data_IF_250455571391
#
_entry.id   IF_250455571391
#
_cell.length_a   1.000
_cell.length_b   1.000
_cell.length_c   1.000
_cell.angle_alpha   90.00
_cell.angle_beta   90.00
_cell.angle_gamma   90.00
#
_symmetry.space_group_name_H-M   'P 1'
#
loop_
_entity.id
_entity.type
_entity.pdbx_description
1 polymer ?
#
# COMPACT_ATOMS: atom_id res chain seq x y z
N UNK A 1 -21.91 -6.84 11.65
CA UNK A 1 -20.50 -8.03 11.18
C UNK A 1 -19.52 -6.98 12.23
N UNK A 2 -18.76 -7.67 13.07
CA UNK A 2 -17.24 -7.25 14.13
C UNK A 2 -16.12 -7.90 13.03
N UNK A 3 -15.16 -7.24 12.85
CA UNK A 3 -13.90 -7.76 12.22
C UNK A 3 -13.32 -8.02 13.12
N UNK A 4 -12.71 -9.01 13.34
CA UNK A 4 -11.60 -9.95 13.59
C UNK A 4 -10.43 -9.09 14.56
N UNK A 5 -9.94 -7.98 13.85
CA UNK A 5 -9.05 -7.33 13.38
C UNK A 5 -9.55 -5.59 13.51
N UNK A 6 -10.57 -5.34 14.59
CA UNK A 6 -11.35 -4.08 14.25
C UNK A 6 -10.16 -2.65 13.76
N UNK A 7 -9.28 -2.78 14.61
CA UNK A 7 -7.70 -1.67 14.28
C UNK A 7 -7.42 -1.78 12.71
N UNK A 8 -7.28 -3.05 12.24
CA UNK A 8 -6.86 -2.93 10.93
C UNK A 8 -7.75 -1.90 9.79
N UNK A 9 -8.82 -1.36 10.30
CA UNK A 9 -9.66 -0.57 9.39
C UNK A 9 -9.51 0.77 10.01
N UNK A 10 -9.61 2.13 9.83
CA UNK A 10 -10.05 3.14 10.05
C UNK A 10 -10.54 4.17 9.39
N UNK A 11 -11.45 4.70 9.68
CA UNK A 11 -12.25 5.66 8.39
C UNK A 11 -11.93 6.97 8.14
N UNK A 12 -12.24 7.28 7.42
CA UNK A 12 -12.65 8.76 6.67
C UNK A 12 -12.14 9.87 7.65
N UNK A 13 -13.11 9.76 8.81
CA UNK A 13 -13.68 11.18 9.54
C UNK A 13 -12.21 10.91 10.65
N UNK A 14 -11.94 9.80 11.31
CA UNK A 14 -10.83 9.73 12.27
C UNK A 14 -9.72 9.86 11.66
N UNK A 15 -9.27 10.14 10.12
CA UNK A 15 -7.78 10.25 9.61
C UNK A 15 -7.75 11.35 9.09
N UNK A 16 -9.25 12.25 8.64
CA UNK A 16 -9.19 13.78 9.39
C UNK A 16 -8.57 14.29 9.97
N UNK A 17 -8.83 13.91 11.55
CA UNK A 17 -8.81 14.39 12.82
C UNK A 17 -7.17 14.08 12.76
N UNK A 18 -6.49 13.40 11.86
CA UNK A 18 -4.79 13.04 12.70
C UNK A 18 -3.83 13.67 10.86
N UNK A 19 -4.66 14.46 10.57
CA UNK A 19 -3.77 14.63 9.48
C UNK A 19 -2.30 15.47 9.99
N UNK A 20 -2.24 16.35 10.98
CA UNK A 20 -1.51 16.74 11.97
C UNK A 20 -0.79 16.09 12.34
N UNK A 21 -1.29 14.83 12.90
CA UNK A 21 -0.63 14.40 14.12
C UNK A 21 0.70 13.70 13.24
N UNK A 22 2.10 13.82 14.16
CA UNK A 22 3.25 13.49 13.70
C UNK A 22 3.52 12.01 13.73
N UNK A 23 2.68 11.49 14.36
CA UNK A 23 2.83 9.78 14.89
C UNK A 23 2.23 8.68 14.01
N UNK A 24 0.92 9.70 13.02
CA UNK A 24 0.26 8.87 12.00
C UNK A 24 1.39 9.27 10.54
N UNK A 25 1.59 8.14 9.50
CA UNK A 25 2.20 8.42 8.70
C UNK A 25 0.67 7.62 7.56
N UNK A 26 0.80 8.33 6.57
CA UNK A 26 -0.37 7.79 5.00
C UNK A 26 0.71 7.57 3.97
N UNK A 27 0.35 6.78 3.61
CA UNK A 27 0.49 6.39 1.84
C UNK A 27 -0.16 5.78 1.44
N UNK A 28 0.02 6.05 -0.01
CA UNK A 28 -1.09 6.09 -1.13
C UNK A 28 -0.40 4.75 -2.06
N UNK A 29 -1.26 3.48 -2.28
CA UNK A 29 -0.68 2.04 -2.25
C UNK A 29 -1.01 2.27 -3.81
N UNK A 30 -1.76 2.94 -4.45
CA UNK A 30 -2.88 2.68 -5.96
C UNK A 30 -1.45 1.88 -6.72
N UNK A 31 -2.35 0.95 -7.56
CA UNK A 31 -1.63 0.47 -8.77
C UNK A 31 -2.75 0.53 -9.94
N UNK A 32 -2.50 0.48 -11.13
CA UNK A 32 -3.50 0.93 -12.37
C UNK A 32 -3.00 -0.66 -12.91
N UNK A 33 -3.80 -1.32 -13.12
CA UNK A 33 -4.16 -2.52 -14.45
C UNK A 33 -4.62 -2.13 -15.71
N UNK A 34 -3.92 -2.63 -16.65
CA UNK A 34 -4.84 -2.19 -18.26
C UNK A 34 -4.60 -3.65 -18.59
N UNK A 35 -5.62 -4.13 -18.40
CA UNK A 35 -5.84 -5.28 -19.36
C UNK A 35 -6.61 -5.43 -20.59
N UNK A 36 -5.38 -6.39 -21.34
CA UNK A 36 -5.05 -6.50 -22.70
C UNK A 36 -5.01 -7.87 -23.06
N UNK A 37 -6.43 -7.55 -23.83
CA UNK A 37 -7.50 -8.97 -24.43
C UNK A 37 -6.64 -9.87 -25.43
N UNK A 38 -5.38 -8.92 -26.64
CA UNK A 38 -5.18 -10.20 -27.61
C UNK A 38 -3.54 -10.82 -27.02
N UNK A 39 -3.61 -10.79 -25.38
CA UNK A 39 -1.69 -11.53 -25.04
C UNK A 39 -2.46 -12.71 -23.86
N UNK A 40 -2.41 -13.84 -24.64
CA UNK A 40 -2.77 -14.90 -23.79
C UNK A 40 -1.37 -15.08 -22.27
N UNK A 41 0.30 -14.42 -22.57
CA UNK A 41 0.96 -14.95 -21.99
C UNK A 41 0.98 -13.61 -20.85
N UNK A 42 0.04 -12.78 -21.20
CA UNK A 42 0.15 -10.96 -20.46
C UNK A 42 -1.10 -10.68 -20.45
N UNK A 43 -2.02 -10.64 -19.57
CA UNK A 43 -3.18 -10.47 -18.99
C UNK A 43 -3.37 -9.38 -19.03
N UNK A 44 -2.72 -8.42 -18.81
CA UNK A 44 -2.71 -6.85 -18.43
C UNK A 44 -0.92 -6.03 -18.37
N UNK A 45 -1.18 -5.36 -18.16
CA UNK A 45 0.28 -4.50 -17.95
C UNK A 45 -0.26 -3.51 -16.78
N UNK A 46 1.02 -3.26 -16.40
CA UNK A 46 1.19 -2.39 -14.95
C UNK A 46 1.66 -1.28 -14.83
N UNK A 47 0.70 -0.25 -14.36
CA UNK A 47 1.19 1.05 -14.35
C UNK A 47 0.70 1.94 -12.78
N UNK A 48 1.93 2.36 -12.40
CA UNK A 48 1.83 2.83 -10.89
C UNK A 48 0.61 3.97 -10.56
N UNK A 49 -0.01 3.73 -9.75
CA UNK A 49 -0.76 4.79 -9.27
C UNK A 49 -0.11 6.88 -9.18
N UNK A 50 1.47 6.35 -9.88
CA UNK A 50 2.25 7.86 -9.55
C UNK A 50 1.78 9.13 -9.87
N UNK A 51 1.24 9.02 -11.10
CA UNK A 51 0.57 10.15 -11.60
C UNK A 51 -0.96 10.79 -10.88
N UNK A 52 -1.76 9.99 -10.50
CA UNK A 52 -2.93 10.02 -10.00
C UNK A 52 -2.49 10.89 -8.71
N UNK A 53 -1.38 9.99 -8.15
CA UNK A 53 -0.88 10.71 -6.89
C UNK A 53 -0.31 12.09 -6.60
N UNK A 54 0.18 12.32 -8.19
CA UNK A 54 0.59 13.87 -7.89
C UNK A 54 -0.68 14.71 -8.30
N UNK A 55 -1.41 14.69 -9.19
CA UNK A 55 -2.51 15.33 -9.38
C UNK A 55 -3.50 15.71 -8.22
N UNK A 56 -3.88 14.74 -7.19
CA UNK A 56 -4.32 14.55 -5.54
C UNK A 56 -3.86 13.56 -4.94
N UNK A 57 -3.62 13.43 -4.02
CA UNK A 57 -3.72 13.20 -2.49
C UNK A 57 -3.61 13.55 -1.18
N UNK A 58 -4.36 12.39 -0.58
CA UNK A 58 -4.82 13.42 0.84
C UNK A 58 -3.23 13.84 1.77
N UNK A 59 -3.41 15.47 2.06
CA UNK A 59 -2.40 15.67 2.77
C UNK A 59 -1.26 15.00 3.34
N UNK A 60 0.24 15.18 3.27
CA UNK A 60 0.93 14.85 3.65
C UNK A 60 1.59 13.38 3.40
N UNK A 61 0.72 12.59 2.67
CA UNK A 61 0.78 11.34 2.08
C UNK A 61 1.90 11.09 1.28
N UNK A 62 2.44 9.81 1.47
CA UNK A 62 3.63 9.42 0.66
C UNK A 62 3.37 8.55 -0.44
N UNK A 63 3.67 8.19 -1.53
CA UNK A 63 3.36 7.08 -2.48
C UNK A 63 4.61 5.93 -2.33
N UNK A 64 3.59 4.69 -2.22
CA UNK A 64 4.31 3.61 -2.48
C UNK A 64 4.04 2.88 -3.94
N UNK A 65 5.16 2.47 -4.64
CA UNK A 65 5.15 1.57 -5.69
C UNK A 65 5.10 0.11 -5.90
N UNK A 66 3.98 -0.65 -5.98
CA UNK A 66 4.11 -2.23 -5.34
C UNK A 66 5.32 -2.80 -6.14
N UNK A 67 4.43 -2.68 -7.60
CA UNK A 67 5.63 -3.65 -8.97
C UNK A 67 7.12 -2.82 -8.74
N UNK A 68 7.35 -2.24 -8.17
CA UNK A 68 9.10 -1.49 -8.79
C UNK A 68 9.66 -1.49 -7.36
N UNK A 69 9.45 -1.36 -6.60
CA UNK A 69 10.16 -1.43 -4.95
C UNK A 69 9.59 -2.49 -4.11
N UNK A 70 8.19 -2.83 -4.38
CA UNK A 70 7.72 -4.18 -3.18
C UNK A 70 8.10 -5.21 -3.87
N UNK A 71 7.98 -5.60 -4.73
CA UNK A 71 7.69 -6.92 -5.98
C UNK A 71 8.91 -7.66 -5.99
N UNK A 72 9.06 -8.79 -6.55
CA UNK A 72 10.43 -9.55 -7.04
C UNK A 72 10.24 -9.55 -8.39
N UNK A 73 11.16 -8.80 -8.63
CA UNK A 73 11.05 -8.12 -10.41
C UNK A 73 11.86 -9.38 -11.33
N UNK A 74 12.83 -10.07 -10.44
CA UNK A 74 12.99 -11.20 -11.32
C UNK A 74 12.22 -12.52 -11.79
N UNK A 75 10.84 -12.30 -11.06
CA UNK A 75 9.80 -13.19 -11.28
C UNK A 75 9.46 -13.01 -12.71
N UNK A 76 8.93 -14.21 -13.36
CA UNK A 76 7.88 -13.85 -14.40
C UNK A 76 6.23 -13.72 -14.44
N UNK A 77 6.03 -13.60 -12.75
CA UNK A 77 4.88 -13.13 -12.16
C UNK A 77 4.76 -11.81 -11.66
N UNK A 78 3.92 -11.03 -12.09
CA UNK A 78 3.88 -9.63 -11.77
C UNK A 78 3.42 -9.91 -9.93
N UNK A 79 3.75 -8.58 -8.94
CA UNK A 79 3.29 -9.01 -7.96
C UNK A 79 3.84 -9.58 -6.72
N UNK A 80 5.06 -10.17 -7.40
CA UNK A 80 5.73 -11.84 -6.37
C UNK A 80 6.35 -11.57 -5.30
N UNK A 81 6.01 -11.77 -4.30
CA UNK A 81 6.56 -11.31 -2.88
C UNK A 81 8.41 -11.56 -2.78
N UNK A 82 8.56 -10.53 -2.77
CA UNK A 82 10.24 -10.47 -2.71
C UNK A 82 10.86 -11.62 -0.96
N UNK A 83 11.96 -11.61 -0.71
CA UNK A 83 12.24 -12.22 0.16
C UNK A 83 12.13 -10.91 1.51
N UNK A 84 12.21 -11.49 2.88
CA UNK A 84 11.58 -10.56 3.61
C UNK A 84 13.04 -9.64 4.12
N UNK A 85 14.38 -9.51 3.86
CA UNK A 85 15.09 -9.10 4.13
C UNK A 85 15.12 -7.85 3.10
N UNK A 86 14.77 -8.18 1.92
CA UNK A 86 14.47 -6.69 0.95
C UNK A 86 12.92 -6.29 0.97
N UNK A 87 12.15 -6.98 1.69
CA UNK A 87 10.88 -6.00 1.56
C UNK A 87 11.02 -5.19 3.24
N UNK A 88 12.16 -5.33 4.18
CA UNK A 88 12.25 -5.16 5.14
C UNK A 88 12.97 -3.72 5.23
N UNK A 89 13.87 -3.92 4.17
CA UNK A 89 14.98 -2.59 3.79
C UNK A 89 13.95 -1.83 3.02
N UNK A 90 13.23 -2.06 1.96
CA UNK A 90 12.31 -1.34 0.88
C UNK A 90 11.39 -0.41 2.24
N UNK A 91 10.78 -1.45 3.07
CA UNK A 91 9.67 -0.56 4.35
C UNK A 91 10.56 0.75 4.80
N UNK A 92 11.76 0.11 5.32
CA UNK A 92 12.72 0.98 6.02
C UNK A 92 12.75 2.64 4.88
N UNK A 93 13.40 2.20 3.77
CA UNK A 93 13.55 3.45 3.49
C UNK A 93 12.57 4.31 3.28
N UNK A 94 11.29 3.90 3.08
CA UNK A 94 10.16 4.70 2.63
C UNK A 94 9.88 5.07 4.45
N UNK A 95 10.11 4.71 4.81
CA UNK A 95 9.70 5.83 6.74
C UNK A 95 8.61 4.94 7.27
N UNK A 96 8.90 3.81 6.90
CA UNK A 96 7.48 2.37 7.36
C UNK A 96 8.13 1.70 8.68
N UNK A 97 7.43 2.11 9.56
CA UNK A 97 8.08 1.35 10.95
C UNK A 97 7.86 1.73 12.22
N UNK A 98 7.89 1.44 13.49
CA UNK A 98 7.56 1.76 14.65
C UNK A 98 8.35 3.51 15.32
N UNK A 99 7.83 3.95 15.80
CA UNK A 99 6.39 4.32 16.42
C UNK A 99 5.43 4.62 16.00
N UNK A 100 5.36 4.42 14.45
CA UNK A 100 4.32 5.38 13.68
C UNK A 100 3.51 4.16 13.43
N UNK A 101 2.24 5.03 13.43
CA UNK A 101 0.39 4.34 13.18
C UNK A 101 0.74 4.70 11.75
N UNK A 102 0.91 3.65 10.92
CA UNK A 102 0.87 3.46 9.52
C UNK A 102 -0.43 2.90 8.60
N UNK A 103 -0.63 3.74 7.79
CA UNK A 103 -2.17 4.00 7.25
C UNK A 103 -2.27 3.92 5.71
N UNK A 104 -2.34 2.89 5.01
CA UNK A 104 -2.59 2.35 3.43
C UNK A 104 -3.74 3.11 3.63
N UNK A 105 -3.96 3.72 2.14
CA UNK A 105 -5.23 3.50 0.99
C UNK A 105 -4.83 3.19 0.25
N UNK A 106 -5.81 2.87 -1.44
CA UNK A 106 -5.69 3.13 -2.36
C UNK A 106 -7.32 3.33 -3.44
N UNK A 107 -6.71 4.45 -4.36
CA UNK A 107 -7.88 4.37 -5.17
C UNK A 107 -8.44 2.84 -6.29
N UNK A 108 -9.64 3.02 -6.85
CA UNK A 108 -10.26 2.19 -7.41
C UNK A 108 -10.40 0.40 -6.45
N UNK A 109 -10.95 0.15 -5.41
CA UNK A 109 -10.55 -1.00 -4.98
C UNK A 109 -9.29 -0.47 -4.03
N UNK A 110 -9.74 -1.91 -2.47
CA UNK A 110 -8.86 -1.81 -0.99
C UNK A 110 -7.75 -2.71 -1.39
N UNK A 111 -7.70 -3.68 -2.72
CA UNK A 111 -6.69 -4.65 -3.12
C UNK A 111 -5.53 -4.13 -2.82
N UNK A 112 -4.95 -2.68 -3.39
CA UNK A 112 -3.15 -2.69 -2.96
C UNK A 112 -2.94 -2.25 -1.77
N UNK A 113 -4.03 -1.39 -1.08
CA UNK A 113 -3.39 -1.04 0.14
C UNK A 113 -3.74 -2.34 1.33
N UNK A 114 -4.88 -3.33 1.30
CA UNK A 114 -4.77 -4.53 1.72
C UNK A 114 -3.25 -5.41 1.22
N UNK A 115 -2.68 -5.52 -0.15
CA UNK A 115 -1.55 -6.04 0.12
C UNK A 115 -0.16 -5.81 0.79
N UNK A 116 -0.31 -3.98 0.85
CA UNK A 116 0.79 -3.64 1.70
C UNK A 116 0.20 -3.60 3.02
N UNK A 117 -0.78 -3.59 3.84
CA UNK A 117 -1.15 -3.97 5.12
C UNK A 117 -0.51 -5.78 4.99
N UNK A 118 -0.78 -6.42 4.66
CA UNK A 118 -0.59 -7.38 4.36
C UNK A 118 0.96 -8.19 4.28
N UNK A 119 1.56 -7.70 3.68
CA UNK A 119 3.09 -7.32 3.19
C UNK A 119 3.62 -6.96 5.16
N UNK A 120 2.97 -5.88 5.33
CA UNK A 120 3.68 -5.25 6.87
C UNK A 120 3.68 -5.99 7.80
N UNK A 121 2.46 -7.18 8.05
CA UNK A 121 2.06 -7.66 9.50
C UNK A 121 2.61 -8.68 9.01
N UNK A 122 3.26 -9.25 7.84
CA UNK A 122 4.08 -10.44 7.95
C UNK A 122 5.50 -10.34 8.02
N UNK A 123 6.19 -8.60 8.23
CA UNK A 123 6.82 -8.00 8.36
C UNK A 123 7.01 -8.15 10.43
N UNK A 124 5.75 -8.10 10.56
CA UNK A 124 5.88 -8.05 12.18
C UNK A 124 5.80 -6.78 12.68
N UNK A 125 5.08 -5.48 11.72
CA UNK A 125 4.15 -4.24 12.07
C UNK A 125 3.12 -4.85 12.78
N UNK A 126 3.13 -3.92 14.09
CA UNK A 126 1.62 -3.98 14.31
C UNK A 126 0.75 -2.60 14.14
N UNK A 127 0.98 -1.05 14.23
CA UNK A 127 0.36 0.08 13.97
C UNK A 127 0.23 0.24 12.76
N UNK A 128 -0.33 -0.58 11.81
CA UNK A 128 -0.81 -0.58 10.91
C UNK A 128 -2.24 -1.14 10.44
N UNK A 129 -2.70 -0.30 9.71
CA UNK A 129 -4.80 -0.25 9.24
C UNK A 129 -4.58 0.55 7.91
N UNK A 130 -5.71 0.29 7.45
CA UNK A 130 -6.45 0.35 5.81
C UNK A 130 -7.55 1.62 5.65
N UNK A 131 -7.42 2.22 5.24
CA UNK A 131 -8.24 3.31 5.11
C UNK A 131 -9.43 2.60 4.35
N UNK A 132 -10.66 2.70 5.19
CA UNK A 132 -12.57 2.27 4.25
C UNK A 132 -12.93 3.18 3.09
N UNK A 133 -12.68 3.03 2.60
CA UNK A 133 -13.49 3.49 1.10
C UNK A 133 -11.68 3.95 0.58
#
# INVERSE_FOLDING_TARGET
MEFKYPEAIVECDWLLNQLNNDNVRIYDCTTILHYTDDHPDKPYDVESGYELYKKSHIPGASFLNLQNDFSNNDSKFKFTLPNSDYLAEAFQNHGIGEPFHIIFYSRNGMQWSTRFWWMAQYLGYKKISILNG
#
